data_IF_114490195968
#
_entry.id   IF_114490195968
#
_cell.length_a   1.000
_cell.length_b   1.000
_cell.length_c   1.000
_cell.angle_alpha   90.00
_cell.angle_beta   90.00
_cell.angle_gamma   90.00
#
_symmetry.space_group_name_H-M   'P 1'
#
loop_
_entity.id
_entity.type
_entity.pdbx_description
1 polymer ?
#
# COMPACT_ATOMS: atom_id res chain seq x y z
N UNK A 1 67.97 39.98 35.14
CA UNK A 1 66.31 40.06 34.87
C UNK A 1 65.64 41.33 34.04
N UNK A 2 65.19 40.52 33.04
CA UNK A 2 63.87 39.77 33.41
C UNK A 2 63.67 39.59 32.25
N UNK A 3 63.52 38.36 31.62
CA UNK A 3 61.89 37.35 31.37
C UNK A 3 61.04 37.61 30.15
N UNK A 4 60.76 36.72 29.29
CA UNK A 4 59.32 36.74 28.81
C UNK A 4 58.56 37.55 27.65
N UNK A 5 58.67 37.14 26.17
CA UNK A 5 57.41 35.05 26.13
C UNK A 5 57.32 35.07 24.67
N UNK A 6 57.80 33.93 24.67
CA UNK A 6 57.63 33.19 23.09
C UNK A 6 56.32 32.78 23.23
N UNK A 7 55.15 33.55 22.03
CA UNK A 7 53.75 32.70 21.86
C UNK A 7 54.12 32.10 20.65
N UNK A 8 54.08 30.90 21.25
CA UNK A 8 53.70 29.69 19.95
C UNK A 8 52.56 30.09 19.85
N UNK A 9 51.43 29.76 18.72
CA UNK A 9 50.34 29.64 18.10
C UNK A 9 50.16 28.09 17.67
N UNK A 10 49.78 28.06 19.05
CA UNK A 10 48.61 26.46 19.07
C UNK A 10 47.50 26.56 18.26
N UNK A 11 47.94 25.84 17.25
CA UNK A 11 47.00 25.48 16.23
C UNK A 11 45.76 24.14 17.00
N UNK A 12 44.80 24.94 17.67
CA UNK A 12 43.80 23.91 17.90
C UNK A 12 43.06 23.16 16.88
N UNK A 13 43.89 21.88 16.74
CA UNK A 13 42.96 20.54 16.27
C UNK A 13 41.95 20.43 16.13
N UNK A 14 40.86 20.93 15.61
CA UNK A 14 39.12 20.68 15.93
C UNK A 14 39.21 19.00 15.94
N UNK A 15 38.98 17.98 17.03
CA UNK A 15 38.93 16.52 17.38
C UNK A 15 37.42 15.81 16.18
N UNK A 16 37.84 15.12 15.25
CA UNK A 16 37.21 14.48 14.41
C UNK A 16 35.54 14.00 15.01
N UNK A 17 34.29 14.28 14.87
CA UNK A 17 33.60 14.04 15.77
C UNK A 17 33.26 12.92 16.08
N UNK A 18 33.08 12.40 17.00
CA UNK A 18 33.04 11.12 17.75
C UNK A 18 31.55 10.40 16.89
N UNK A 19 31.50 9.14 16.25
CA UNK A 19 31.03 8.06 16.23
C UNK A 19 29.92 8.18 16.92
N UNK A 20 29.67 8.36 18.21
CA UNK A 20 28.43 8.59 18.88
C UNK A 20 27.76 9.16 19.09
N UNK A 21 28.09 10.73 18.63
CA UNK A 21 27.22 11.67 17.93
C UNK A 21 26.42 11.86 17.30
N UNK A 22 27.16 11.16 16.00
CA UNK A 22 26.65 10.92 14.33
C UNK A 22 25.79 10.22 14.79
N UNK A 23 25.73 8.83 15.17
CA UNK A 23 24.62 8.10 15.43
C UNK A 23 23.60 8.22 16.36
N UNK A 24 23.61 9.40 17.10
CA UNK A 24 22.82 9.53 17.82
C UNK A 24 21.44 10.93 17.14
N UNK A 25 21.96 10.85 16.46
CA UNK A 25 21.50 12.43 15.62
C UNK A 25 20.52 11.81 14.50
N UNK A 26 21.25 10.37 13.89
CA UNK A 26 20.12 9.76 12.72
C UNK A 26 19.39 8.57 13.89
N UNK A 27 19.00 8.72 14.99
CA UNK A 27 17.88 7.85 15.69
C UNK A 27 17.04 9.17 15.72
N UNK A 28 17.06 10.00 16.00
CA UNK A 28 15.97 10.82 16.60
C UNK A 28 14.66 10.82 15.26
N UNK A 29 15.54 11.26 13.95
CA UNK A 29 14.46 11.41 12.84
C UNK A 29 13.61 10.14 12.40
N UNK A 30 14.38 9.07 13.04
CA UNK A 30 13.77 7.75 12.63
C UNK A 30 12.74 6.89 13.37
N UNK A 31 13.12 7.46 14.70
CA UNK A 31 11.82 7.38 15.62
C UNK A 31 10.64 7.80 15.20
N UNK A 32 10.66 9.00 15.10
CA UNK A 32 9.31 10.47 14.55
C UNK A 32 9.07 10.20 13.40
N UNK A 33 9.54 9.13 12.93
CA UNK A 33 9.21 8.78 11.28
C UNK A 33 8.41 7.33 11.50
N UNK A 34 8.69 6.55 12.33
CA UNK A 34 8.23 4.93 13.30
C UNK A 34 6.59 5.46 13.75
N UNK A 35 6.97 6.43 14.39
CA UNK A 35 5.77 6.81 15.15
C UNK A 35 4.99 7.40 14.68
N UNK A 36 4.84 7.85 13.60
CA UNK A 36 3.55 8.66 12.75
C UNK A 36 3.32 7.70 12.08
N UNK A 37 3.90 6.34 11.44
CA UNK A 37 3.06 5.54 10.53
C UNK A 37 2.93 4.04 11.40
N UNK A 38 2.84 4.37 12.59
CA UNK A 38 2.66 3.27 13.83
C UNK A 38 0.93 3.31 13.83
N UNK A 39 0.29 1.94 14.19
CA UNK A 39 -1.10 1.87 14.24
C UNK A 39 -0.97 2.57 16.02
N UNK A 40 -1.93 3.94 16.33
CA UNK A 40 -1.61 4.71 17.42
C UNK A 40 -3.30 4.65 17.94
N UNK A 41 -4.70 4.20 17.12
CA UNK A 41 -6.11 4.27 17.53
C UNK A 41 -6.40 2.92 18.15
N UNK A 42 -7.55 2.73 18.99
CA UNK A 42 -7.96 1.24 18.94
C UNK A 42 -8.21 0.76 18.02
N UNK A 43 -9.01 1.32 17.22
CA UNK A 43 -9.13 0.55 15.47
C UNK A 43 -8.37 0.34 14.66
N UNK A 44 -7.05 0.80 14.57
CA UNK A 44 -6.02 1.19 13.81
C UNK A 44 -5.21 -0.34 14.41
N UNK A 45 -5.08 -0.80 15.82
CA UNK A 45 -4.10 -1.38 16.14
C UNK A 45 -5.20 -3.16 16.02
N UNK A 46 -6.37 -2.83 16.28
CA UNK A 46 -7.45 -4.08 15.91
C UNK A 46 -7.45 -4.60 14.34
N UNK A 47 -7.65 -3.64 13.48
CA UNK A 47 -7.30 -3.50 12.06
C UNK A 47 -5.98 -4.11 11.72
N UNK A 48 -5.22 -3.78 12.06
CA UNK A 48 -3.63 -4.39 11.83
C UNK A 48 -3.31 -5.42 12.45
N UNK A 49 -3.91 -5.63 13.47
CA UNK A 49 -3.75 -7.14 14.29
C UNK A 49 -4.52 -8.15 13.39
N UNK A 50 -5.23 -7.81 12.86
CA UNK A 50 -6.37 -8.87 11.89
C UNK A 50 -5.82 -8.76 10.80
N UNK A 51 -5.18 -7.99 9.88
CA UNK A 51 -4.48 -7.46 8.59
C UNK A 51 -3.50 -8.59 8.73
N UNK A 52 -2.64 -8.07 9.61
CA UNK A 52 -1.04 -9.21 10.01
C UNK A 52 -1.26 -10.70 10.15
N UNK A 53 -2.37 -10.93 11.03
CA UNK A 53 -2.97 -12.32 10.94
C UNK A 53 -3.20 -13.33 9.78
N UNK A 54 -4.06 -12.12 8.89
CA UNK A 54 -4.94 -12.97 7.36
C UNK A 54 -3.49 -12.80 6.86
N UNK A 55 -2.72 -12.10 6.73
CA UNK A 55 -1.73 -11.98 5.51
C UNK A 55 -0.79 -13.12 5.81
N UNK A 56 -0.39 -13.80 7.22
CA UNK A 56 0.67 -15.11 8.24
C UNK A 56 -0.53 -16.13 7.35
N UNK A 57 -1.50 -16.20 7.68
CA UNK A 57 -2.07 -17.27 6.88
C UNK A 57 -2.77 -17.93 5.40
N UNK A 58 -2.90 -16.44 4.93
CA UNK A 58 -2.45 -16.58 3.04
C UNK A 58 -1.26 -17.05 2.75
N UNK A 59 -1.19 -17.97 2.42
CA UNK A 59 -0.21 -19.21 1.47
C UNK A 59 0.49 -18.55 0.60
N UNK A 60 1.70 -18.72 0.34
CA UNK A 60 1.86 -18.13 -0.98
C UNK A 60 1.15 -18.11 -2.71
N UNK A 61 0.34 -17.21 -2.67
CA UNK A 61 -0.12 -17.04 -3.92
C UNK A 61 0.49 -15.88 -4.72
N UNK A 62 0.93 -16.53 -6.11
CA UNK A 62 2.29 -15.76 -6.90
C UNK A 62 1.84 -14.63 -7.00
N UNK A 63 0.83 -13.83 -6.73
CA UNK A 63 0.34 -11.86 -6.93
C UNK A 63 -0.05 -11.56 -6.08
N UNK A 64 0.88 -10.02 -6.10
CA UNK A 64 0.53 -9.68 -4.79
C UNK A 64 -0.96 -9.01 -4.83
N UNK A 65 -1.38 -8.48 -5.89
CA UNK A 65 -2.66 -7.81 -5.97
C UNK A 65 -4.04 -8.91 -5.43
N UNK A 66 -3.60 -10.09 -5.62
CA UNK A 66 -4.34 -11.59 -5.04
C UNK A 66 -4.74 -11.30 -3.41
N UNK A 67 -3.39 -11.46 -3.20
CA UNK A 67 -3.05 -11.21 -1.19
C UNK A 67 -4.03 -9.82 -0.72
N UNK A 68 -4.02 -8.85 -1.45
CA UNK A 68 -4.55 -7.77 -0.96
C UNK A 68 -6.32 -8.09 -1.25
N UNK A 69 -6.54 -8.37 -2.66
CA UNK A 69 -8.17 -8.69 -2.18
C UNK A 69 -8.22 -9.99 -1.55
N UNK A 70 -7.63 -11.27 -1.56
CA UNK A 70 -8.01 -12.11 -0.71
C UNK A 70 -8.09 -11.61 1.22
N UNK A 71 -7.02 -10.71 1.54
CA UNK A 71 -7.17 -9.41 2.96
C UNK A 71 -8.21 -9.15 2.95
N UNK A 72 -8.71 -8.12 1.51
CA UNK A 72 -10.21 -7.69 1.39
C UNK A 72 -11.13 -8.69 2.17
N UNK A 73 -11.05 -9.66 1.57
CA UNK A 73 -12.02 -10.75 1.83
C UNK A 73 -12.49 -11.48 3.14
N UNK A 74 -11.18 -11.14 3.45
CA UNK A 74 -11.38 -11.70 5.16
C UNK A 74 -11.54 -10.86 6.68
N UNK A 75 -11.04 -9.44 5.74
CA UNK A 75 -11.46 -8.77 6.52
C UNK A 75 -13.26 -8.35 6.99
N UNK A 76 -13.51 -8.21 5.49
CA UNK A 76 -15.11 -8.38 5.38
C UNK A 76 -16.20 -9.50 6.25
N UNK A 77 -15.46 -10.61 5.90
CA UNK A 77 -15.85 -11.81 6.90
C UNK A 77 -15.88 -11.76 8.39
N UNK A 78 -14.70 -10.90 8.81
CA UNK A 78 -14.50 -10.58 10.10
C UNK A 78 -15.33 -9.23 10.73
N UNK A 79 -16.17 -8.81 9.94
CA UNK A 79 -17.14 -7.97 10.00
C UNK A 79 -16.76 -6.34 9.65
N UNK A 80 -15.78 -6.07 8.99
CA UNK A 80 -15.05 -4.64 8.52
C UNK A 80 -15.91 -4.26 7.77
N UNK A 81 -16.13 -3.13 7.15
CA UNK A 81 -16.60 -2.81 5.63
C UNK A 81 -14.84 -2.39 5.09
N UNK A 82 -14.70 -3.18 4.34
CA UNK A 82 -13.31 -3.38 3.43
C UNK A 82 -13.77 -3.06 2.17
N UNK A 83 -12.92 -2.50 1.33
CA UNK A 83 -12.96 -2.10 0.00
C UNK A 83 -11.65 -2.30 -0.62
N UNK A 84 -11.49 -2.49 -1.85
CA UNK A 84 -10.51 -2.92 -2.81
C UNK A 84 -10.26 -1.64 -3.40
N UNK A 85 -9.47 -0.59 -3.29
CA UNK A 85 -9.39 0.30 -3.90
C UNK A 85 -7.93 0.29 -4.94
N UNK A 86 -8.31 1.45 -5.53
CA UNK A 86 -7.42 1.32 -6.80
C UNK A 86 -7.36 2.99 -7.43
N UNK A 87 -6.39 3.59 -7.29
CA UNK A 87 -5.59 5.12 -7.86
C UNK A 87 -4.92 4.60 -8.93
N UNK A 88 -5.36 5.99 -9.87
CA UNK A 88 -4.06 5.94 -11.40
C UNK A 88 -4.55 7.12 -11.34
N UNK A 89 -3.04 7.69 -11.45
CA UNK A 89 -2.60 9.12 -12.27
C UNK A 89 -1.76 8.91 -13.40
N UNK A 90 -2.23 10.54 -13.75
CA UNK A 90 -1.78 10.43 -15.54
C UNK A 90 0.16 10.97 -15.44
N UNK A 91 0.86 10.44 -16.64
CA UNK A 91 1.89 11.14 -16.48
C UNK A 91 1.85 12.66 -16.72
N UNK A 92 2.94 12.95 -15.94
CA UNK A 92 3.25 14.24 -15.72
C UNK A 92 4.52 14.58 -16.25
N UNK A 93 5.50 15.98 -16.54
CA UNK A 93 6.39 16.08 -16.97
C UNK A 93 7.77 15.51 -16.11
N UNK A 94 6.98 15.30 -14.96
CA UNK A 94 7.93 15.37 -13.58
C UNK A 94 7.79 13.58 -13.23
N UNK A 95 6.72 12.94 -13.43
CA UNK A 95 6.66 11.82 -13.24
C UNK A 95 5.56 10.92 -14.09
N UNK A 96 6.15 9.34 -14.65
CA UNK A 96 5.63 9.04 -15.20
C UNK A 96 4.29 8.32 -14.21
N UNK A 97 3.07 8.21 -15.04
CA UNK A 97 1.43 7.52 -14.87
C UNK A 97 1.92 6.24 -14.00
N UNK A 98 0.80 6.30 -13.16
CA UNK A 98 1.00 4.93 -12.78
C UNK A 98 -0.51 4.49 -12.13
N UNK A 99 -0.73 3.56 -11.23
CA UNK A 99 -1.74 2.59 -10.66
C UNK A 99 -1.46 2.18 -9.40
N UNK A 100 -2.32 2.10 -8.37
CA UNK A 100 -1.96 1.19 -7.30
C UNK A 100 -3.21 0.66 -6.71
N UNK A 101 -3.07 -0.38 -5.90
CA UNK A 101 -4.06 -0.81 -5.28
C UNK A 101 -3.82 -0.89 -3.76
N UNK A 102 -4.76 -0.68 -2.75
CA UNK A 102 -4.85 -0.42 -1.65
C UNK A 102 -6.34 -1.30 -0.89
N UNK A 103 -6.44 -1.14 0.36
CA UNK A 103 -7.19 -1.48 1.41
C UNK A 103 -7.89 -0.12 1.66
N UNK A 104 -9.38 -0.27 2.16
CA UNK A 104 -9.30 0.95 2.57
C UNK A 104 -10.96 0.16 3.69
N UNK A 105 -10.75 1.01 4.52
CA UNK A 105 -11.98 0.33 6.23
C UNK A 105 -12.41 1.42 6.67
N UNK A 106 -13.91 1.35 6.39
CA UNK A 106 -14.64 2.42 7.05
C UNK A 106 -15.11 1.69 8.44
N UNK A 107 -14.67 2.65 9.15
CA UNK A 107 -15.22 2.85 11.15
C UNK A 107 -15.98 3.38 11.09
N UNK A 108 -16.40 3.10 12.08
CA UNK A 108 -17.81 4.12 12.89
C UNK A 108 -17.14 5.55 14.00
N UNK A 109 -17.32 6.59 13.67
CA UNK A 109 -16.90 7.41 14.05
C UNK A 109 -17.50 7.53 15.37
N UNK A 110 -17.02 7.81 16.72
CA UNK A 110 -17.15 8.41 18.07
C UNK A 110 -18.50 9.32 17.72
N UNK A 111 -18.47 10.13 17.02
CA UNK A 111 -18.87 11.50 17.12
C UNK A 111 -20.95 11.24 17.64
N UNK A 112 -21.07 11.54 19.09
CA UNK A 112 -22.90 11.39 19.40
C UNK A 112 -22.73 12.61 19.21
N UNK A 113 -24.51 13.15 18.47
CA UNK A 113 -25.06 14.50 18.14
C UNK A 113 -24.69 15.58 17.85
N UNK A 114 -25.41 15.52 16.71
CA UNK A 114 -25.81 16.81 16.06
C UNK A 114 -25.07 18.03 15.03
N UNK A 115 -25.13 17.50 14.22
CA UNK A 115 -24.71 18.62 13.11
C UNK A 115 -25.06 17.68 11.42
N UNK A 116 -26.16 18.19 10.37
CA UNK A 116 -26.75 17.64 9.42
C UNK A 116 -25.28 18.16 8.21
N UNK A 117 -23.91 17.83 8.61
CA UNK A 117 -22.80 17.30 7.56
C UNK A 117 -22.54 15.36 7.56
N UNK A 118 -22.64 15.14 6.58
CA UNK A 118 -22.44 14.09 6.25
C UNK A 118 -21.04 12.91 7.18
N UNK A 119 -21.76 11.83 7.82
CA UNK A 119 -21.14 10.66 7.79
C UNK A 119 -19.81 10.75 9.01
N UNK A 120 -20.18 10.51 10.59
CA UNK A 120 -19.58 10.07 12.01
C UNK A 120 -18.75 8.95 11.13
N UNK A 121 -18.08 8.48 9.85
CA UNK A 121 -17.17 7.42 10.21
C UNK A 121 -15.96 8.03 9.70
N UNK A 122 -14.75 7.16 10.00
CA UNK A 122 -13.75 7.72 9.68
C UNK A 122 -13.15 6.16 8.54
N UNK A 123 -11.94 6.75 7.82
CA UNK A 123 -11.21 6.09 6.63
C UNK A 123 -9.77 5.78 7.12
N UNK A 124 -9.85 4.47 7.11
CA UNK A 124 -8.05 3.92 7.09
C UNK A 124 -7.93 3.54 6.02
N UNK A 125 -6.31 3.31 5.42
CA UNK A 125 -5.97 2.81 4.49
C UNK A 125 -5.04 1.64 5.06
N UNK A 126 -5.66 0.25 4.49
CA UNK A 126 -4.43 -0.31 4.88
C UNK A 126 -3.91 -1.03 3.56
N UNK A 127 -2.55 -1.19 3.91
CA UNK A 127 -1.42 -1.48 3.10
C UNK A 127 -0.40 -2.60 3.16
N UNK A 128 -0.51 -3.64 2.74
CA UNK A 128 0.54 -4.38 3.19
C UNK A 128 1.85 -4.40 2.49
N UNK A 129 1.94 -3.68 1.45
CA UNK A 129 3.39 -3.98 0.76
C UNK A 129 4.03 -1.92 1.05
N UNK A 130 3.47 -1.34 2.25
CA UNK A 130 4.26 -0.28 2.88
C UNK A 130 5.61 -0.02 3.04
N UNK A 131 5.99 -1.31 3.45
CA UNK A 131 7.51 -0.65 3.95
C UNK A 131 8.47 -1.04 1.95
N UNK A 132 8.12 -2.01 1.69
CA UNK A 132 8.78 -2.28 0.25
C UNK A 132 8.44 -1.13 -0.95
N UNK A 133 7.50 0.01 -0.91
CA UNK A 133 7.44 0.92 -1.23
C UNK A 133 8.66 1.81 -1.32
N UNK A 134 9.07 1.69 0.24
CA UNK A 134 10.59 2.69 0.68
C UNK A 134 11.71 1.94 0.47
N UNK A 135 11.77 0.82 0.03
CA UNK A 135 13.17 -0.16 -0.36
C UNK A 135 14.04 0.11 -1.21
N UNK A 136 15.37 0.81 -1.22
CA UNK A 136 16.50 1.06 -2.33
C UNK A 136 17.20 -0.46 -2.38
N UNK A 137 17.98 0.01 -3.22
CA UNK A 137 19.06 -1.31 -4.13
C UNK A 137 20.28 -1.47 -3.24
N UNK A 138 20.92 0.08 -2.81
CA UNK A 138 21.89 0.76 -2.11
C UNK A 138 21.87 1.77 -1.14
N UNK A 139 21.36 1.53 -0.40
CA UNK A 139 21.01 2.24 0.99
C UNK A 139 21.88 2.83 1.87
N UNK A 140 21.83 3.86 1.74
CA UNK A 140 22.96 4.52 2.99
C UNK A 140 23.13 3.53 4.68
N UNK A 141 23.88 3.06 5.39
CA UNK A 141 23.68 2.22 6.27
C UNK A 141 21.75 2.89 7.63
N UNK A 142 22.08 4.34 7.83
CA UNK A 142 21.43 5.26 8.79
C UNK A 142 19.95 4.99 7.89
N UNK A 143 19.95 4.73 6.52
CA UNK A 143 18.43 4.75 5.84
C UNK A 143 18.17 3.26 6.15
N UNK A 144 19.15 2.42 5.51
CA UNK A 144 18.53 0.61 5.97
C UNK A 144 17.66 0.70 7.71
N UNK A 145 18.88 1.60 8.61
CA UNK A 145 18.13 0.67 9.86
C UNK A 145 16.79 2.07 10.28
N UNK A 146 16.19 2.94 9.18
CA UNK A 146 15.09 3.48 9.32
C UNK A 146 14.18 2.69 8.61
N UNK A 147 14.13 2.29 7.54
CA UNK A 147 13.76 1.25 6.93
C UNK A 147 13.24 0.02 7.47
N UNK A 148 13.92 -0.65 8.41
CA UNK A 148 14.04 -1.25 9.21
C UNK A 148 12.64 -1.50 9.92
N UNK A 149 12.53 -0.36 10.60
CA UNK A 149 11.67 0.09 11.46
C UNK A 149 10.25 0.25 10.55
N UNK A 150 10.27 0.78 9.67
CA UNK A 150 8.60 1.29 9.13
C UNK A 150 7.42 -0.01 9.40
N UNK A 151 6.93 -0.18 9.26
CA UNK A 151 5.77 -0.90 9.24
C UNK A 151 5.71 -1.91 8.22
N UNK A 152 5.46 -2.92 8.70
CA UNK A 152 5.41 -3.75 7.27
C UNK A 152 3.81 -3.88 6.23
N UNK A 153 3.32 -3.97 7.32
CA UNK A 153 1.69 -2.89 6.89
C UNK A 153 1.89 -1.97 7.45
N UNK A 154 0.75 -1.14 6.74
CA UNK A 154 0.12 0.09 7.08
C UNK A 154 -1.44 0.41 7.56
N UNK A 155 -1.47 0.36 8.90
CA UNK A 155 -2.99 1.00 9.07
C UNK A 155 -3.50 2.27 9.46
N UNK A 156 -3.79 3.26 9.13
CA UNK A 156 -4.06 4.31 9.65
C UNK A 156 -4.80 5.33 8.55
N UNK A 157 -5.51 6.29 8.92
CA UNK A 157 -5.91 7.51 8.09
C UNK A 157 -4.89 8.01 6.83
N UNK A 158 -5.50 8.65 5.95
CA UNK A 158 -4.83 9.48 4.97
C UNK A 158 -4.16 10.44 5.35
N UNK A 159 -4.44 11.00 6.88
CA UNK A 159 -3.53 12.11 6.62
C UNK A 159 -2.59 11.81 8.02
N UNK A 160 -2.30 10.82 8.23
CA UNK A 160 -0.86 10.13 8.71
C UNK A 160 -0.02 9.77 7.19
N UNK A 161 -0.06 9.51 6.21
CA UNK A 161 -0.03 9.22 4.95
C UNK A 161 0.80 10.28 4.63
N UNK A 162 -0.23 11.61 4.52
CA UNK A 162 0.38 13.01 3.84
C UNK A 162 1.09 14.00 4.22
N UNK A 163 1.40 13.42 5.86
CA UNK A 163 2.80 13.96 6.85
C UNK A 163 3.97 12.65 6.42
N UNK A 164 3.69 11.18 6.45
CA UNK A 164 4.60 10.66 7.15
C UNK A 164 5.45 10.44 5.31
N UNK A 165 4.96 10.26 4.05
CA UNK A 165 5.34 10.15 2.99
C UNK A 165 6.41 11.16 2.13
N UNK A 166 6.34 12.46 2.23
CA UNK A 166 7.33 13.47 1.75
C UNK A 166 8.40 12.99 2.59
N UNK A 167 8.39 12.93 3.87
CA UNK A 167 9.94 13.08 4.77
C UNK A 167 10.53 11.74 4.32
N UNK A 168 9.60 10.47 4.36
CA UNK A 168 10.30 9.01 3.53
C UNK A 168 10.71 9.38 2.52
N UNK A 169 10.28 9.89 1.72
CA UNK A 169 10.97 10.20 0.50
C UNK A 169 12.00 11.48 0.38
N UNK A 170 11.97 11.96 1.02
CA UNK A 170 12.88 12.65 1.54
C UNK A 170 14.58 12.19 2.04
N UNK A 171 14.15 11.51 3.38
CA UNK A 171 14.95 10.52 3.04
C UNK A 171 15.85 9.69 2.28
N UNK A 172 14.85 8.88 1.37
CA UNK A 172 15.45 8.09 0.51
C UNK A 172 16.32 8.75 -0.61
N UNK A 173 15.77 9.90 -1.17
CA UNK A 173 16.53 10.15 -1.48
C UNK A 173 17.37 11.37 -1.45
N UNK A 174 17.88 11.18 0.05
CA UNK A 174 19.50 11.20 0.48
C UNK A 174 19.90 10.41 0.73
N UNK A 175 19.68 9.09 1.07
CA UNK A 175 20.31 8.03 0.63
C UNK A 175 20.71 7.46 -0.46
N UNK A 176 20.05 7.79 -1.76
CA UNK A 176 20.40 7.91 -2.85
C UNK A 176 21.05 8.35 -3.49
N UNK A 177 21.45 9.92 -3.04
CA UNK A 177 22.47 10.62 -3.39
C UNK A 177 23.52 10.51 -2.96
N UNK A 178 23.63 10.25 -1.23
CA UNK A 178 25.20 9.60 -0.55
C UNK A 178 25.78 8.50 -1.33
N UNK A 179 24.57 7.52 -2.09
CA UNK A 179 25.29 6.88 -2.87
C UNK A 179 25.86 6.66 -4.19
N UNK A 180 25.68 8.02 -4.69
CA UNK A 180 26.15 8.21 -6.11
C UNK A 180 24.87 7.92 -7.24
N UNK A 181 23.76 7.19 -6.42
CA UNK A 181 22.76 7.06 -7.16
C UNK A 181 21.65 8.22 -7.51
N UNK A 182 21.29 8.39 -8.61
CA UNK A 182 20.28 9.33 -9.34
C UNK A 182 18.81 8.85 -9.10
N UNK A 183 18.03 9.74 -8.72
CA UNK A 183 16.93 10.03 -7.88
C UNK A 183 15.55 9.46 -8.94
N UNK A 184 15.01 8.28 -9.23
CA UNK A 184 14.10 8.37 -10.26
C UNK A 184 12.88 8.78 -9.79
N UNK A 185 12.01 9.22 -10.66
CA UNK A 185 10.57 9.60 -10.89
C UNK A 185 9.48 9.00 -9.62
N UNK A 186 9.69 8.02 -9.61
CA UNK A 186 9.27 7.11 -8.25
C UNK A 186 9.26 7.21 -6.85
N UNK A 187 11.02 7.74 -6.75
CA UNK A 187 11.13 8.43 -5.78
C UNK A 187 10.70 9.58 -4.68
N UNK A 188 9.96 10.47 -5.59
CA UNK A 188 9.67 11.60 -5.25
C UNK A 188 8.03 11.79 -4.91
N UNK A 189 8.14 12.56 -4.04
CA UNK A 189 6.72 12.66 -3.06
C UNK A 189 5.69 12.78 -3.53
N UNK A 190 5.57 13.50 -4.88
CA UNK A 190 4.13 13.40 -5.86
C UNK A 190 3.81 12.26 -6.31
N UNK A 191 4.93 11.21 -7.13
CA UNK A 191 4.43 10.04 -7.52
C UNK A 191 3.71 9.23 -6.12
N UNK A 192 4.78 9.07 -5.05
CA UNK A 192 4.45 8.33 -3.93
C UNK A 192 3.15 8.64 -3.17
N UNK A 193 3.02 10.19 -3.50
CA UNK A 193 1.31 9.99 -2.72
C UNK A 193 0.20 9.57 -3.76
N UNK A 194 0.34 9.81 -4.51
CA UNK A 194 -0.59 9.61 -5.44
C UNK A 194 -1.17 8.18 -4.84
N UNK A 195 -0.36 7.27 -4.78
CA UNK A 195 -0.58 6.06 -4.71
C UNK A 195 -1.77 5.77 -3.46
N UNK A 196 -2.11 6.43 -2.57
CA UNK A 196 -2.80 6.61 -1.60
C UNK A 196 -4.10 7.64 -1.76
N UNK A 197 -3.38 8.99 -1.47
CA UNK A 197 -3.96 10.21 -1.96
C UNK A 197 -4.76 10.43 -3.06
N UNK A 198 -5.60 9.84 -3.66
CA UNK A 198 -6.66 10.70 -4.73
C UNK A 198 -6.25 12.17 -4.73
N UNK A 199 -5.88 13.11 -5.55
CA UNK A 199 -5.80 14.40 -6.26
C UNK A 199 -6.98 14.76 -5.36
N UNK A 200 -7.29 15.74 -4.67
CA UNK A 200 -8.43 16.73 -4.32
C UNK A 200 -8.79 17.37 -5.60
N UNK A 201 -9.74 16.91 -6.76
CA UNK A 201 -9.98 17.76 -7.87
C UNK A 201 -11.01 18.46 -7.66
N UNK A 202 -10.20 20.01 -7.10
CA UNK A 202 -11.65 21.16 -6.86
C UNK A 202 -11.96 21.50 -8.16
N UNK A 203 -12.78 20.56 -8.70
CA UNK A 203 -13.93 21.35 -9.63
C UNK A 203 -14.26 22.64 -9.37
N UNK A 204 -13.80 23.64 -10.16
CA UNK A 204 -14.00 25.11 -10.58
C UNK A 204 -15.88 24.77 -10.20
N UNK A 205 -16.32 24.80 -8.62
CA UNK A 205 -17.57 24.54 -8.45
C UNK A 205 -17.80 24.18 -6.67
N UNK A 206 -16.44 24.00 -5.96
CA UNK A 206 -16.30 23.48 -4.61
C UNK A 206 -17.11 22.67 -3.71
N UNK A 207 -17.23 21.61 -5.00
CA UNK A 207 -17.23 20.30 -4.15
C UNK A 207 -16.15 18.93 -4.54
N UNK A 208 -16.02 18.52 -4.06
CA UNK A 208 -14.87 17.78 -3.61
C UNK A 208 -15.92 16.59 -4.13
N UNK A 209 -15.51 15.64 -5.40
CA UNK A 209 -15.58 14.81 -6.35
C UNK A 209 -14.37 13.67 -5.91
N UNK A 210 -14.86 12.91 -4.59
CA UNK A 210 -13.30 12.30 -4.24
C UNK A 210 -13.86 11.10 -5.66
N UNK A 211 -13.23 10.82 -6.71
CA UNK A 211 -12.97 9.96 -7.26
C UNK A 211 -12.69 8.91 -6.79
N UNK A 212 -13.34 7.38 -6.55
CA UNK A 212 -13.66 6.75 -6.07
C UNK A 212 -14.14 5.94 -6.81
N UNK A 213 -14.01 5.25 -7.95
CA UNK A 213 -14.63 4.36 -8.44
C UNK A 213 -15.12 3.10 -7.70
N UNK A 214 -16.20 3.33 -7.37
CA UNK A 214 -16.82 2.39 -6.26
C UNK A 214 -17.52 1.15 -7.35
N UNK A 215 -16.99 0.07 -7.47
CA UNK A 215 -17.71 -0.94 -7.89
C UNK A 215 -18.45 -1.83 -7.13
N UNK A 216 -19.91 -1.06 -6.62
CA UNK A 216 -20.80 -1.59 -6.16
C UNK A 216 -21.35 -3.00 -6.88
N UNK A 217 -20.40 -4.62 -6.80
CA UNK A 217 -22.00 -5.54 -7.23
C UNK A 217 -23.55 -5.55 -6.48
N UNK A 218 -23.89 -5.22 -7.20
CA UNK A 218 -25.13 -5.37 -6.46
C UNK A 218 -25.99 -6.52 -6.52
N UNK A 219 -25.85 -7.57 -5.72
CA UNK A 219 -26.73 -8.62 -5.58
C UNK A 219 -27.48 -8.95 -5.74
N UNK A 220 -28.06 -9.20 -6.89
CA UNK A 220 -29.57 -8.88 -7.90
C UNK A 220 -30.77 -9.59 -6.89
N UNK A 221 -31.38 -8.98 -6.54
CA UNK A 221 -32.95 -9.29 -5.70
C UNK A 221 -33.59 -9.40 -6.67
N UNK A 222 -34.04 -10.86 -6.98
CA UNK A 222 -34.32 -11.48 -8.18
C UNK A 222 -35.93 -11.56 -7.56
N UNK A 223 -37.14 -10.87 -7.76
CA UNK A 223 -38.23 -11.30 -7.30
C UNK A 223 -38.54 -12.30 -7.53
N UNK A 224 -39.70 -12.87 -6.22
CA UNK A 224 -40.71 -13.98 -6.49
C UNK A 224 -42.00 -12.95 -6.26
N UNK A 225 -42.44 -13.86 -7.90
CA UNK A 225 -43.95 -13.56 -7.97
C UNK A 225 -44.68 -14.83 -8.50
N UNK A 226 -45.46 -15.28 -8.02
CA UNK A 226 -46.24 -16.34 -7.86
C UNK A 226 -47.23 -17.00 -9.39
N UNK A 227 -48.02 -17.18 -9.29
CA UNK A 227 -47.64 -19.17 -9.73
C UNK A 227 -49.29 -19.19 -10.70
N UNK A 228 -49.32 -20.64 -11.22
CA UNK A 228 -49.75 -21.06 -11.79
C UNK A 228 -49.37 -21.20 -13.70
N UNK A 229 -49.79 -22.64 -14.06
CA UNK A 229 -50.53 -23.93 -13.91
C UNK A 229 -49.67 -24.80 -14.57
N UNK A 230 -50.69 -26.64 -14.03
CA UNK A 230 -50.84 -27.64 -14.50
C UNK A 230 -50.53 -27.87 -16.07
N UNK A 231 -50.30 -29.52 -16.00
CA UNK A 231 -50.36 -30.23 -17.63
C UNK A 231 -49.46 -30.00 -18.66
N UNK A 232 -48.96 -31.27 -19.42
CA UNK A 232 -49.04 -32.69 -19.26
C UNK A 232 -47.93 -33.48 -19.98
N UNK A 233 -47.93 -34.87 -19.71
CA UNK A 233 -47.15 -35.84 -20.44
C UNK A 233 -45.81 -35.79 -20.35
N UNK A 234 -44.99 -36.51 -19.88
CA UNK A 234 -45.21 -38.06 -20.20
C UNK A 234 -44.03 -38.72 -21.00
N UNK A 235 -43.75 -40.24 -20.95
CA UNK A 235 -42.77 -40.97 -20.94
C UNK A 235 -41.66 -40.93 -21.35
N UNK A 236 -40.40 -41.54 -20.85
CA UNK A 236 -39.93 -42.54 -21.27
C UNK A 236 -38.43 -42.36 -22.34
N UNK A 237 -37.12 -42.79 -22.45
CA UNK A 237 -36.64 -43.72 -22.44
C UNK A 237 -35.31 -43.82 -22.47
N UNK A 238 -34.49 -44.99 -21.87
CA UNK A 238 -32.61 -45.25 -22.77
C UNK A 238 -31.70 -44.26 -23.14
N UNK A 239 -30.61 -44.64 -22.94
CA UNK A 239 -29.51 -45.07 -22.68
C UNK A 239 -28.79 -45.90 -24.06
N UNK A 240 -27.32 -45.30 -24.40
CA UNK A 240 -26.58 -46.29 -24.89
C UNK A 240 -26.26 -46.54 -26.33
N UNK A 241 -25.28 -46.16 -26.64
CA UNK A 241 -24.62 -47.01 -27.99
C UNK A 241 -23.71 -45.93 -28.72
N UNK A 242 -22.56 -46.04 -29.36
CA UNK A 242 -21.25 -45.91 -29.87
C UNK A 242 -20.68 -46.85 -30.51
N UNK A 243 -20.02 -46.82 -31.03
CA UNK A 243 -18.89 -46.66 -32.26
C UNK A 243 -18.39 -45.35 -33.12
N UNK A 244 -17.41 -45.05 -33.98
CA UNK A 244 -16.14 -45.93 -34.02
C UNK A 244 -15.35 -45.19 -34.15
N UNK A 245 -13.82 -44.95 -33.27
CA UNK A 245 -13.12 -45.71 -34.40
C UNK A 245 -12.32 -45.12 -35.79
N UNK A 246 -11.35 -43.93 -35.74
CA UNK A 246 -9.96 -44.48 -36.33
C UNK A 246 -9.66 -43.26 -37.54
N UNK A 247 -8.26 -43.09 -37.85
CA UNK A 247 -6.82 -43.34 -37.44
C UNK A 247 -6.19 -42.27 -38.52
N UNK A 248 -5.20 -41.86 -37.98
CA UNK A 248 -3.76 -41.63 -38.34
C UNK A 248 -3.88 -40.17 -38.85
N UNK A 249 -2.62 -39.40 -38.06
CA UNK A 249 -1.69 -39.72 -39.03
C UNK A 249 -0.15 -38.54 -38.35
N UNK A 250 0.69 -39.06 -38.19
CA UNK A 250 2.30 -38.71 -38.00
C UNK A 250 2.55 -37.35 -37.85
N UNK A 251 3.06 -36.42 -37.73
CA UNK A 251 4.07 -34.93 -37.70
C UNK A 251 4.99 -34.93 -36.69
N UNK A 252 6.29 -35.06 -37.50
CA UNK A 252 7.42 -35.33 -36.36
C UNK A 252 7.72 -33.80 -36.15
N UNK A 253 8.99 -33.28 -34.83
CA UNK A 253 9.82 -32.70 -34.83
C UNK A 253 10.06 -31.43 -34.43
N UNK A 254 10.85 -30.94 -33.43
CA UNK A 254 11.88 -30.20 -33.11
C UNK A 254 11.01 -28.81 -32.72
N UNK A 255 11.68 -28.07 -31.66
CA UNK A 255 12.76 -28.17 -30.91
C UNK A 255 13.30 -26.51 -30.85
N UNK A 256 13.48 -25.83 -30.11
CA UNK A 256 14.29 -24.26 -29.79
C UNK A 256 13.53 -24.01 -28.32
N UNK A 257 14.24 -24.39 -26.95
CA UNK A 257 15.56 -23.67 -27.02
C UNK A 257 15.87 -21.89 -27.02
N UNK A 258 15.80 -21.07 -26.29
CA UNK A 258 16.07 -19.48 -26.32
C UNK A 258 15.60 -19.23 -25.28
N UNK A 259 15.95 -18.11 -24.66
CA UNK A 259 17.51 -17.81 -23.72
C UNK A 259 17.18 -17.55 -22.25
#
# INVERSE_FOLDING_TARGET
MSSSDEWMFEMDSEPPSSPEAISMHHQTPSHILEAMVEPSTREEMEIYERAMKHVRETGEDRKRSSLKRRLMMRLRKDGYDASLCRSSWVATTEHPGGDYEYIDVVVAGEDGAGAATSSGSSRLVVDIDFRSQFQLARPAPWYAHLWARLPAVFVGPDAKLRKAVPLLCAAAQRSLRESGLHVPPWRRSGYMQAKWLPRDVTLPGGAPEVAMAQWSVAMGKGLGDGPRRSSTGGLSMELSGSGAEADGRQGRAAGSMWP
#
